data_IF_077875108997
#
_entry.id   IF_077875108997
#
_cell.length_a   1.000
_cell.length_b   1.000
_cell.length_c   1.000
_cell.angle_alpha   90.00
_cell.angle_beta   90.00
_cell.angle_gamma   90.00
#
_symmetry.space_group_name_H-M   'P 1'
#
loop_
_entity.id
_entity.type
_entity.pdbx_description
1 polymer ?
#
# COMPACT_ATOMS: atom_id res chain seq x y z
N UNK A 1 27.33 -27.48 27.94
CA UNK A 1 26.39 -26.74 27.18
C UNK A 1 25.69 -25.59 28.74
N UNK A 2 26.06 -24.36 27.88
CA UNK A 2 25.31 -23.08 29.20
C UNK A 2 23.67 -23.13 29.13
N UNK A 3 23.02 -23.40 29.86
CA UNK A 3 21.57 -23.21 30.09
C UNK A 3 21.37 -21.66 29.64
N UNK A 4 20.71 -21.41 28.60
CA UNK A 4 19.71 -20.63 28.25
C UNK A 4 18.80 -20.20 29.27
N UNK A 5 18.74 -19.33 29.95
CA UNK A 5 17.46 -18.98 30.68
C UNK A 5 16.70 -17.74 30.01
N UNK A 6 15.64 -18.11 29.45
CA UNK A 6 14.31 -17.12 29.18
C UNK A 6 13.85 -16.21 30.21
N UNK A 7 13.82 -14.83 29.65
CA UNK A 7 13.11 -14.28 30.78
C UNK A 7 11.57 -14.30 30.81
N UNK A 8 11.07 -13.51 31.74
CA UNK A 8 9.33 -14.06 31.77
C UNK A 8 8.94 -13.37 30.43
N UNK A 9 7.70 -13.96 30.25
CA UNK A 9 7.31 -13.45 28.81
C UNK A 9 6.31 -11.97 29.09
N UNK A 10 6.21 -11.12 28.45
CA UNK A 10 5.49 -9.48 28.54
C UNK A 10 4.03 -9.82 28.88
N UNK A 11 3.47 -9.30 29.55
CA UNK A 11 1.94 -9.30 29.87
C UNK A 11 0.95 -8.54 28.87
N UNK A 12 -0.48 -8.37 28.46
CA UNK A 12 -0.86 -7.63 27.67
C UNK A 12 -0.55 -5.95 28.77
N UNK A 13 -0.49 -6.05 30.00
CA UNK A 13 -0.52 -4.71 30.52
C UNK A 13 0.97 -3.97 30.32
N UNK A 14 2.18 -4.76 29.46
CA UNK A 14 3.37 -4.16 29.21
C UNK A 14 2.92 -3.63 27.54
N UNK A 15 2.45 -4.02 27.17
CA UNK A 15 1.49 -3.25 25.46
C UNK A 15 1.14 -2.50 26.04
N UNK A 16 0.98 -1.74 27.02
CA UNK A 16 -0.15 -0.88 26.78
C UNK A 16 0.92 0.76 26.20
N UNK A 17 -0.02 1.70 25.53
CA UNK A 17 0.11 2.77 25.22
C UNK A 17 -0.69 3.83 24.89
N UNK A 18 -0.19 5.07 25.01
CA UNK A 18 -1.10 6.26 24.37
C UNK A 18 -1.20 6.80 23.08
N UNK A 19 -1.99 7.83 22.53
CA UNK A 19 -1.66 8.06 21.13
C UNK A 19 -2.50 9.85 21.56
N UNK A 20 -2.00 10.54 20.68
CA UNK A 20 -2.49 12.27 20.55
C UNK A 20 -2.27 12.40 18.59
N UNK A 21 -3.21 12.93 18.22
CA UNK A 21 -2.73 13.73 17.40
C UNK A 21 -2.18 15.00 17.36
N UNK A 22 -1.27 14.95 16.18
CA UNK A 22 -0.38 15.98 16.39
C UNK A 22 -0.54 17.62 16.29
N UNK A 23 -0.46 18.91 16.78
CA UNK A 23 -0.44 19.96 16.65
C UNK A 23 -1.18 20.34 15.10
N UNK A 24 -0.17 19.96 14.36
CA UNK A 24 -0.28 20.48 12.58
C UNK A 24 -1.17 19.34 11.97
N UNK A 25 -1.61 18.23 12.26
CA UNK A 25 -2.62 17.48 11.37
C UNK A 25 -2.99 16.47 12.41
N UNK A 26 -4.64 16.62 12.58
CA UNK A 26 -5.21 15.63 12.85
C UNK A 26 -5.01 13.84 12.58
N UNK A 27 -4.73 14.00 11.60
CA UNK A 27 -4.98 12.76 10.66
C UNK A 27 -3.38 12.21 10.46
N UNK A 28 -2.25 12.56 11.41
CA UNK A 28 -1.22 12.19 11.89
C UNK A 28 -1.52 12.11 13.51
N UNK A 29 -1.18 11.02 13.92
CA UNK A 29 -1.00 10.48 15.40
C UNK A 29 -0.04 10.19 16.12
N UNK A 30 0.49 10.55 16.93
CA UNK A 30 1.46 10.15 17.49
C UNK A 30 1.31 9.17 18.66
N UNK A 31 1.67 7.86 18.31
CA UNK A 31 2.02 6.56 19.59
C UNK A 31 2.75 6.64 20.46
N UNK A 32 2.93 6.08 21.41
CA UNK A 32 3.67 5.98 22.85
C UNK A 32 3.90 4.52 23.36
N UNK A 33 4.84 3.82 23.37
CA UNK A 33 4.39 2.50 24.05
C UNK A 33 5.10 2.79 25.37
N UNK A 34 4.22 2.35 26.27
CA UNK A 34 4.17 2.82 27.80
C UNK A 34 5.98 2.29 28.79
N UNK A 35 5.86 0.76 27.96
CA UNK A 35 7.56 0.27 28.48
C UNK A 35 8.06 -0.01 27.16
N UNK A 36 8.93 1.25 27.58
CA UNK A 36 10.68 1.24 26.73
C UNK A 36 11.22 0.59 26.85
N UNK A 37 11.44 -0.72 27.58
CA UNK A 37 12.03 -2.08 27.71
C UNK A 37 12.04 -2.48 26.59
N UNK A 38 10.97 -3.22 26.56
CA UNK A 38 10.57 -3.75 25.64
C UNK A 38 10.81 -3.28 23.61
N UNK A 39 11.26 -4.44 22.81
CA UNK A 39 11.13 -4.35 21.57
C UNK A 39 9.37 -4.42 20.89
N UNK A 40 9.08 -3.00 20.83
CA UNK A 40 7.70 -2.89 20.36
C UNK A 40 7.79 -2.88 18.55
N UNK A 41 6.44 -3.41 18.25
CA UNK A 41 6.00 -3.15 16.90
C UNK A 41 4.72 -2.91 17.07
N UNK A 42 4.33 -2.01 15.66
CA UNK A 42 2.52 -1.66 15.48
C UNK A 42 2.38 -2.16 14.12
N UNK A 43 0.71 -2.10 14.48
CA UNK A 43 0.29 -2.17 13.26
C UNK A 43 -1.33 -0.92 13.67
N UNK A 44 -0.93 -0.06 12.44
CA UNK A 44 -1.68 0.93 12.47
C UNK A 44 -3.08 0.96 11.97
N UNK A 45 -3.68 -0.49 11.74
CA UNK A 45 -5.31 -0.57 11.16
C UNK A 45 -5.74 -0.37 9.75
N UNK A 46 -4.48 0.34 9.00
CA UNK A 46 -4.57 1.10 8.17
C UNK A 46 -3.62 0.27 6.67
N UNK A 47 -3.05 -0.84 7.27
CA UNK A 47 -2.31 -1.17 6.53
C UNK A 47 -0.41 -0.87 6.71
N UNK A 48 -0.23 0.20 7.28
CA UNK A 48 1.16 0.73 7.73
C UNK A 48 0.90 -0.40 8.86
N UNK A 49 2.74 0.04 9.15
CA UNK A 49 3.18 -0.84 10.54
C UNK A 49 4.60 -0.37 10.58
N UNK A 50 4.61 0.33 12.17
CA UNK A 50 6.18 1.11 12.53
C UNK A 50 6.52 0.19 13.92
N UNK A 51 8.07 0.72 13.92
CA UNK A 51 8.24 0.42 14.98
C UNK A 51 9.30 1.22 15.94
N UNK A 52 9.31 0.76 17.18
CA UNK A 52 10.60 1.97 18.28
C UNK A 52 8.96 2.31 19.35
N UNK A 53 8.98 2.59 20.21
CA UNK A 53 8.68 3.53 21.86
C UNK A 53 7.46 4.26 21.35
N UNK A 54 8.32 5.05 20.42
CA UNK A 54 7.43 6.54 20.02
C UNK A 54 7.43 6.63 18.02
N UNK A 55 6.24 6.28 17.61
CA UNK A 55 5.86 6.34 15.90
C UNK A 55 5.12 7.30 16.19
N UNK A 56 4.80 7.62 14.45
CA UNK A 56 3.56 8.23 13.84
C UNK A 56 2.91 7.10 13.05
N UNK A 57 1.44 7.45 13.15
CA UNK A 57 0.82 6.73 11.93
C UNK A 57 0.17 8.06 11.13
N UNK A 58 0.47 7.94 9.76
CA UNK A 58 -0.60 8.38 9.06
C UNK A 58 -1.97 8.05 8.43
N UNK A 59 -2.88 8.72 8.68
CA UNK A 59 -4.11 8.04 8.14
C UNK A 59 -5.11 9.25 7.35
N UNK A 60 -5.21 9.10 5.86
CA UNK A 60 -5.42 9.93 5.03
C UNK A 60 -7.02 9.73 4.89
N UNK A 61 -7.83 8.88 5.51
CA UNK A 61 -9.01 8.60 5.22
C UNK A 61 -9.71 8.80 6.53
N UNK A 62 -11.22 9.53 7.09
CA UNK A 62 -11.93 9.09 7.64
C UNK A 62 -12.11 8.28 8.20
N UNK A 63 -12.05 7.63 9.44
CA UNK A 63 -12.71 5.78 9.48
C UNK A 63 -12.74 5.69 11.29
N UNK A 64 -12.43 4.29 11.94
CA UNK A 64 -12.48 4.14 12.90
C UNK A 64 -10.66 2.72 12.74
N UNK A 65 -10.01 3.12 13.43
CA UNK A 65 -9.05 2.09 13.19
C UNK A 65 -8.62 1.47 14.51
N UNK A 66 -8.33 0.19 14.33
CA UNK A 66 -7.81 -0.72 14.94
C UNK A 66 -5.96 -0.71 15.27
N UNK A 67 -5.36 0.03 16.30
CA UNK A 67 -4.38 0.26 16.56
C UNK A 67 -3.82 -0.86 16.91
N UNK A 68 -3.28 -1.95 17.03
CA UNK A 68 -2.53 -3.12 17.96
C UNK A 68 -0.69 -2.22 17.91
N UNK A 69 -0.21 -2.74 19.30
CA UNK A 69 0.90 -2.80 19.46
C UNK A 69 1.43 -4.38 20.03
N UNK A 70 2.56 -4.59 19.61
CA UNK A 70 2.88 -5.87 20.29
C UNK A 70 4.44 -6.02 20.66
N UNK A 71 4.24 -5.94 22.30
CA UNK A 71 5.63 -5.80 22.53
C UNK A 71 6.54 -7.31 22.88
N UNK A 72 7.99 -7.18 22.69
CA UNK A 72 8.22 -8.64 22.63
C UNK A 72 9.85 -8.54 23.41
N UNK A 73 10.00 -9.40 24.71
CA UNK A 73 11.25 -10.22 24.98
C UNK A 73 12.25 -11.30 24.54
N UNK A 74 13.21 -11.67 25.03
CA UNK A 74 13.39 -13.03 25.13
C UNK A 74 12.72 -14.43 26.12
N UNK A 75 11.71 -14.04 26.50
CA UNK A 75 10.42 -14.88 27.20
C UNK A 75 9.31 -15.13 26.28
N UNK A 76 9.00 -14.19 25.42
CA UNK A 76 7.84 -14.06 24.58
C UNK A 76 7.08 -12.65 23.92
N UNK A 77 6.15 -12.63 23.60
CA UNK A 77 5.57 -11.18 23.49
C UNK A 77 4.42 -11.48 23.55
N UNK A 78 3.35 -9.94 24.10
CA UNK A 78 1.88 -9.62 24.45
C UNK A 78 1.83 -8.86 23.52
N UNK A 79 0.06 -8.24 23.37
CA UNK A 79 -0.01 -7.66 22.59
C UNK A 79 -1.59 -6.99 22.97
N UNK A 80 -1.46 -5.20 22.49
CA UNK A 80 -2.18 -4.92 23.42
C UNK A 80 -3.15 -3.85 21.86
N UNK A 81 -4.59 -3.39 22.07
CA UNK A 81 -5.26 -2.71 20.77
C UNK A 81 -6.40 -2.03 21.46
N UNK A 82 -6.51 -0.69 20.53
CA UNK A 82 -7.18 0.16 20.85
C UNK A 82 -7.76 0.90 19.03
N UNK A 83 -8.91 1.26 19.36
CA UNK A 83 -9.25 1.92 18.28
C UNK A 83 -9.63 3.70 18.50
N UNK A 84 -8.91 4.08 17.27
CA UNK A 84 -8.96 5.09 17.14
C UNK A 84 -9.57 5.91 16.19
N UNK A 85 -10.31 7.27 16.06
CA UNK A 85 -11.04 7.69 15.02
C UNK A 85 -10.81 8.56 14.36
N UNK A 86 -10.44 8.65 13.47
CA UNK A 86 -10.29 9.85 12.45
C UNK A 86 -11.72 10.54 11.44
N UNK A 87 -11.95 11.52 11.62
CA UNK A 87 -13.22 12.19 11.24
C UNK A 87 -12.94 13.12 9.94
N UNK A 88 -12.46 13.26 9.59
CA UNK A 88 -12.01 14.13 8.54
C UNK A 88 -10.89 13.04 7.32
N UNK A 89 -11.31 13.02 6.12
CA UNK A 89 -10.35 13.12 5.02
C UNK A 89 -9.33 13.74 5.00
N UNK A 90 -8.24 13.95 4.65
CA UNK A 90 -6.94 14.76 4.51
C UNK A 90 -5.82 13.87 3.86
N UNK A 91 -6.23 13.78 2.05
CA UNK A 91 -6.14 13.39 0.90
C UNK A 91 -4.46 14.06 0.90
N UNK A 92 -4.30 15.32 1.35
CA UNK A 92 -3.05 15.84 1.29
C UNK A 92 -1.95 14.58 1.70
N UNK A 93 -2.07 13.94 2.69
CA UNK A 93 -1.06 12.95 2.93
C UNK A 93 -0.95 11.66 1.93
N UNK A 94 -1.87 11.92 1.27
CA UNK A 94 -1.19 11.21 -0.25
C UNK A 94 -0.40 11.73 -1.11
N UNK A 95 0.02 12.60 -0.95
CA UNK A 95 0.67 13.74 -1.96
C UNK A 95 2.08 12.79 -2.19
N UNK A 96 2.25 12.01 -2.99
CA UNK A 96 3.21 11.48 -3.61
C UNK A 96 3.58 11.61 -5.47
N UNK A 97 4.44 11.62 -6.42
CA UNK A 97 5.02 11.81 -7.36
C UNK A 97 4.49 10.67 -8.42
N UNK A 98 4.34 9.27 -7.91
CA UNK A 98 4.30 8.48 -8.24
C UNK A 98 2.32 8.05 -8.26
N UNK A 99 1.90 8.52 -7.53
CA UNK A 99 0.24 8.44 -7.00
C UNK A 99 0.12 9.64 -7.97
N UNK A 100 0.57 11.22 -7.69
CA UNK A 100 0.44 11.98 -9.02
C UNK A 100 -0.09 11.77 -10.45
N UNK A 101 1.55 10.92 -10.99
CA UNK A 101 1.30 10.55 -11.94
C UNK A 101 0.05 9.29 -12.35
N UNK A 102 -0.22 8.24 -11.58
CA UNK A 102 -1.30 7.60 -11.52
C UNK A 102 -3.07 7.84 -11.48
N UNK A 103 -3.04 8.61 -10.36
CA UNK A 103 -4.19 9.06 -10.54
C UNK A 103 -4.55 10.35 -10.79
N UNK A 104 -3.72 11.46 -11.26
CA UNK A 104 -3.58 12.50 -11.10
C UNK A 104 -3.43 13.75 -10.02
N UNK A 105 -3.21 12.99 -8.69
CA UNK A 105 -2.98 13.42 -7.58
C UNK A 105 -4.18 14.67 -7.01
N UNK A 106 -4.08 14.82 -5.70
CA UNK A 106 -4.65 15.74 -5.08
C UNK A 106 -4.88 16.60 -5.64
N UNK A 107 -4.58 17.44 -6.13
CA UNK A 107 -4.44 19.09 -7.04
C UNK A 107 -5.37 18.28 -8.36
N UNK A 108 -5.73 17.20 -8.68
CA UNK A 108 -6.34 17.40 -10.36
C UNK A 108 -7.75 16.15 -10.15
N UNK A 109 -7.89 15.37 -10.63
CA UNK A 109 -9.10 14.74 -10.85
C UNK A 109 -9.99 13.40 -9.51
N UNK A 110 -7.94 13.25 -9.06
CA UNK A 110 -7.83 12.20 -7.83
C UNK A 110 -8.32 10.47 -8.48
N UNK A 111 -8.61 10.51 -9.68
CA UNK A 111 -8.63 9.30 -10.31
C UNK A 111 -8.37 9.34 -11.95
N UNK A 112 -7.73 8.44 -12.60
CA UNK A 112 -7.25 8.92 -14.04
C UNK A 112 -7.51 7.24 -14.71
N UNK A 113 -7.98 7.21 -15.54
CA UNK A 113 -8.24 6.29 -16.62
C UNK A 113 -7.27 5.76 -17.33
N UNK A 114 -6.86 5.12 -17.32
CA UNK A 114 -5.72 4.35 -18.69
C UNK A 114 -6.23 3.52 -19.54
N UNK A 115 -5.30 3.45 -20.84
CA UNK A 115 -5.68 2.62 -21.68
C UNK A 115 -4.39 2.15 -22.30
N UNK A 116 -4.64 0.52 -23.20
CA UNK A 116 -3.52 0.61 -23.83
C UNK A 116 -3.48 1.68 -25.03
N UNK A 117 -2.36 1.66 -25.76
CA UNK A 117 -1.65 3.00 -26.81
C UNK A 117 -1.51 2.06 -27.86
N UNK A 118 -2.99 1.13 -28.42
CA UNK A 118 -2.32 0.22 -29.55
C UNK A 118 -1.86 0.65 -30.86
N UNK A 119 -1.75 2.10 -30.62
CA UNK A 119 -1.13 2.41 -32.54
C UNK A 119 0.31 2.77 -32.24
N UNK A 120 0.85 2.55 -30.74
CA UNK A 120 2.03 2.86 -30.94
C UNK A 120 2.61 1.04 -30.83
N UNK A 121 4.07 0.82 -31.14
CA UNK A 121 4.64 0.02 -31.17
C UNK A 121 5.65 -0.69 -29.90
N UNK A 122 5.07 -1.65 -29.38
CA UNK A 122 5.78 -1.94 -28.42
C UNK A 122 4.66 -1.39 -27.36
N UNK A 123 3.89 -1.33 -26.92
CA UNK A 123 2.48 -0.73 -26.45
C UNK A 123 2.56 -1.73 -25.27
N UNK A 124 2.79 -2.81 -25.41
CA UNK A 124 2.94 -4.04 -24.31
C UNK A 124 3.74 -4.99 -25.11
N UNK A 125 4.36 -6.38 -24.30
CA UNK A 125 5.16 -7.19 -24.20
C UNK A 125 6.32 -7.85 -23.43
N UNK A 126 7.09 -8.48 -23.98
CA UNK A 126 8.03 -9.11 -22.67
C UNK A 126 9.36 -8.81 -22.26
N UNK A 127 9.89 -8.35 -21.69
CA UNK A 127 11.58 -7.60 -21.15
C UNK A 127 11.46 -7.63 -20.24
N UNK A 128 13.03 -7.44 -19.23
CA UNK A 128 13.02 -6.58 -17.93
C UNK A 128 12.41 -5.69 -17.86
N UNK A 129 12.43 -5.00 -16.46
CA UNK A 129 11.81 -4.34 -15.94
C UNK A 129 12.87 -3.56 -15.13
N UNK A 130 13.41 -2.59 -15.30
CA UNK A 130 13.59 -1.38 -16.38
C UNK A 130 14.18 -2.44 -17.59
N UNK A 131 13.68 -1.82 -19.24
CA UNK A 131 14.29 -1.76 -19.80
C UNK A 131 15.80 -1.50 -20.14
N UNK A 132 16.62 -2.84 -20.72
CA UNK A 132 18.43 -1.86 -20.60
C UNK A 132 18.69 -1.79 -21.85
N UNK A 133 18.29 -1.70 -23.20
CA UNK A 133 18.45 -0.91 -24.31
C UNK A 133 17.50 -0.81 -24.98
N UNK A 134 16.46 -0.80 -25.04
CA UNK A 134 14.96 -0.23 -25.75
C UNK A 134 14.58 1.00 -25.16
N UNK A 135 14.56 1.02 -23.94
CA UNK A 135 13.97 2.59 -23.10
C UNK A 135 12.80 2.03 -22.41
N UNK A 136 11.70 2.29 -23.11
CA UNK A 136 10.66 1.54 -23.00
C UNK A 136 9.56 0.68 -23.45
N UNK A 137 10.55 0.02 -24.79
CA UNK A 137 10.03 -1.15 -25.75
C UNK A 137 10.92 -2.46 -24.82
N UNK A 138 9.87 -3.48 -24.95
CA UNK A 138 9.99 -4.34 -24.07
C UNK A 138 11.11 -5.25 -25.27
N UNK A 139 11.99 -6.03 -24.93
CA UNK A 139 13.11 -6.49 -25.22
C UNK A 139 13.10 -7.80 -26.24
N UNK A 140 12.26 -8.73 -25.08
CA UNK A 140 12.43 -10.06 -25.63
C UNK A 140 10.90 -10.44 -27.06
N UNK A 141 10.24 -9.46 -26.61
CA UNK A 141 8.98 -9.40 -27.99
C UNK A 141 8.19 -7.96 -27.05
N UNK A 142 7.87 -7.75 -28.33
CA UNK A 142 7.43 -6.24 -28.20
C UNK A 142 6.20 -6.25 -29.50
N UNK A 143 4.78 -5.88 -28.88
CA UNK A 143 3.81 -6.01 -29.64
C UNK A 143 3.90 -5.15 -31.16
N UNK A 144 3.47 -5.22 -32.37
CA UNK A 144 2.88 -4.21 -33.31
C UNK A 144 1.79 -3.42 -33.29
N UNK A 145 1.48 -2.58 -33.58
CA UNK A 145 0.37 -1.53 -33.58
C UNK A 145 -0.64 -2.59 -33.62
N UNK A 146 -1.95 -2.47 -33.35
CA UNK A 146 -3.03 -3.04 -33.27
C UNK A 146 -2.85 -4.90 -33.33
N UNK A 147 -2.22 -5.41 -32.92
CA UNK A 147 -1.78 -6.68 -33.21
C UNK A 147 -3.04 -7.63 -32.37
N UNK A 148 -3.77 -7.33 -31.12
CA UNK A 148 -4.75 -7.67 -30.76
C UNK A 148 -6.42 -6.96 -31.08
N UNK A 149 -6.10 -6.60 -32.36
CA UNK A 149 -7.45 -5.53 -32.71
C UNK A 149 -8.33 -6.56 -32.46
N UNK A 150 -9.59 -6.55 -32.17
CA UNK A 150 -10.53 -7.21 -32.06
C UNK A 150 -10.66 -8.33 -31.21
N UNK A 151 -9.75 -8.15 -30.43
CA UNK A 151 -9.95 -9.28 -28.90
C UNK A 151 -10.19 -8.91 -27.92
N UNK A 152 -10.72 -8.01 -27.81
CA UNK A 152 -10.97 -7.02 -26.16
C UNK A 152 -10.13 -6.41 -25.51
N UNK A 153 -9.31 -6.58 -25.58
CA UNK A 153 -7.71 -6.15 -25.35
C UNK A 153 -7.67 -4.76 -25.28
N UNK A 154 -8.24 -4.07 -26.37
CA UNK A 154 -7.92 -2.11 -26.60
C UNK A 154 -9.31 -1.73 -26.39
N UNK A 155 -10.57 -2.19 -25.65
CA UNK A 155 -11.11 -1.45 -25.05
C UNK A 155 -11.53 -1.64 -23.71
N UNK A 156 -10.61 -2.12 -23.17
CA UNK A 156 -10.36 -2.26 -21.65
C UNK A 156 -9.76 -1.14 -21.51
N UNK A 157 -10.08 -0.69 -19.89
CA UNK A 157 -9.39 0.17 -19.23
C UNK A 157 -9.19 0.21 -17.82
N UNK A 158 -8.48 0.84 -17.21
CA UNK A 158 -8.13 0.75 -16.01
C UNK A 158 -8.02 1.85 -15.34
N UNK A 159 -8.91 2.09 -13.99
CA UNK A 159 -9.19 3.24 -13.43
C UNK A 159 -8.62 2.90 -12.04
N UNK A 160 -7.43 3.99 -12.07
CA UNK A 160 -7.21 4.12 -10.65
C UNK A 160 -7.25 5.56 -10.10
N UNK A 161 -8.12 4.95 -8.50
CA UNK A 161 -8.41 6.56 -7.57
C UNK A 161 -7.19 6.41 -6.95
N UNK A 162 -7.28 7.66 -6.19
CA UNK A 162 -6.53 8.07 -4.98
C UNK A 162 -7.44 7.48 -3.91
N UNK A 163 -8.18 8.28 -3.41
CA UNK A 163 -9.51 8.52 -2.54
C UNK A 163 -9.58 6.64 -2.65
N UNK A 164 -8.74 6.02 -0.89
CA UNK A 164 -9.31 4.34 -0.97
C UNK A 164 -8.33 3.29 -1.67
N UNK A 165 -7.25 4.16 -2.56
CA UNK A 165 -6.28 3.36 -3.52
C UNK A 165 -7.00 2.62 -4.23
N UNK A 166 -8.63 2.28 -4.82
CA UNK A 166 -8.88 1.60 -5.89
C UNK A 166 -8.69 1.42 -7.18
N UNK A 167 -8.76 0.17 -7.17
CA UNK A 167 -8.37 -0.04 -8.55
C UNK A 167 -9.46 -0.70 -9.38
N UNK A 168 -10.19 0.04 -10.98
CA UNK A 168 -11.11 -0.92 -11.35
C UNK A 168 -10.89 -1.58 -12.86
N UNK A 169 -10.64 -2.69 -12.97
CA UNK A 169 -10.40 -2.81 -14.50
C UNK A 169 -12.13 -3.02 -15.26
N UNK A 170 -12.01 -2.27 -16.15
CA UNK A 170 -13.50 -2.47 -17.03
C UNK A 170 -12.97 -2.98 -18.66
N UNK A 171 -13.42 -4.20 -18.74
CA UNK A 171 -13.27 -5.15 -20.03
C UNK A 171 -14.68 -5.33 -21.09
N UNK A 172 -15.38 -4.54 -20.53
CA UNK A 172 -16.48 -4.44 -21.91
C UNK A 172 -17.16 -5.44 -21.94
N UNK A 173 -17.03 -6.89 -21.32
CA UNK A 173 -17.30 -8.07 -21.25
C UNK A 173 -16.42 -9.27 -21.66
N UNK A 174 -15.45 -8.79 -22.11
CA UNK A 174 -14.50 -9.37 -23.20
C UNK A 174 -12.71 -9.32 -22.09
N UNK A 175 -12.12 -10.69 -22.04
CA UNK A 175 -10.77 -10.25 -21.14
C UNK A 175 -10.20 -11.42 -22.52
N UNK A 176 -8.49 -10.48 -22.57
CA UNK A 176 -8.01 -11.27 -23.23
C UNK A 176 -7.38 -12.04 -22.45
N UNK A 177 -7.20 -13.36 -23.25
CA UNK A 177 -6.52 -14.60 -22.50
C UNK A 177 -5.78 -14.87 -23.35
N UNK A 178 -4.78 -16.02 -22.82
CA UNK A 178 -3.61 -16.29 -23.98
C UNK A 178 -3.95 -17.81 -23.79
N UNK A 179 -4.85 -18.14 -24.98
CA UNK A 179 -5.11 -20.00 -24.98
C UNK A 179 -4.34 -20.89 -25.26
N UNK A 180 -2.89 -20.55 -25.57
CA UNK A 180 -1.90 -21.50 -25.68
C UNK A 180 -1.38 -21.60 -24.43
N UNK A 181 -1.38 -21.43 -23.16
CA UNK A 181 -1.02 -21.35 -21.50
C UNK A 181 -1.78 -22.57 -21.32
N UNK A 182 -1.71 -23.69 -21.81
CA UNK A 182 -2.06 -24.86 -21.11
C UNK A 182 -1.48 -25.33 -19.56
N UNK A 183 -2.38 -24.23 -18.77
CA UNK A 183 -1.68 -24.80 -17.43
C UNK A 183 -2.03 -26.06 -16.51
#
# INVERSE_FOLDING_TARGET
EEEITLGSAPTEADAAFTYTPTAENANIIDFTALNSNLTAKWDFGNGLKGEGTNVQGSYPNKGTYTVTLTVFNSGGSASSSQDITIDEDDLSLLSNPLFNLLTGGIDGPGSKVWVFDSTRAGHFGVGPNPSTENGDIPEHWSADPLIKANTGMYDDKYEFSLNGFQFDQITNGHVYVNLNDDG
#
